data_IF_153722789099
#
_entry.id   IF_153722789099
#
_cell.length_a   1.000
_cell.length_b   1.000
_cell.length_c   1.000
_cell.angle_alpha   90.00
_cell.angle_beta   90.00
_cell.angle_gamma   90.00
#
_symmetry.space_group_name_H-M   'P 1'
#
loop_
_entity.id
_entity.type
_entity.pdbx_description
1 polymer ?
#
# COMPACT_ATOMS: atom_id res chain seq x y z
N UNK A 1 7.69 -24.45 9.60
CA UNK A 1 7.72 -23.47 8.29
C UNK A 1 7.11 -22.09 8.81
N UNK A 2 8.67 -21.24 8.97
CA UNK A 2 8.19 -19.92 9.18
C UNK A 2 6.76 -18.83 8.22
N UNK A 3 5.92 -18.18 9.00
CA UNK A 3 5.00 -17.40 8.10
C UNK A 3 5.07 -16.62 7.63
N UNK A 4 6.34 -16.13 6.34
CA UNK A 4 7.00 -15.47 5.70
C UNK A 4 5.86 -14.12 5.37
N UNK A 5 5.12 -14.63 4.47
CA UNK A 5 4.02 -14.23 3.76
C UNK A 5 3.42 -13.02 5.10
N UNK A 6 3.03 -13.81 6.12
CA UNK A 6 2.64 -12.63 6.97
C UNK A 6 3.35 -12.34 8.05
N UNK A 7 4.14 -12.54 8.13
CA UNK A 7 5.23 -11.75 8.79
C UNK A 7 5.15 -9.95 7.92
N UNK A 8 5.74 -10.05 6.33
CA UNK A 8 5.59 -9.17 5.43
C UNK A 8 4.15 -8.35 5.32
N UNK A 9 3.28 -9.20 5.57
CA UNK A 9 1.83 -8.71 5.60
C UNK A 9 1.79 -7.75 6.71
N UNK A 10 1.74 -7.93 8.13
CA UNK A 10 2.37 -7.05 9.23
C UNK A 10 3.28 -5.88 9.74
N UNK A 11 4.47 -6.32 8.80
CA UNK A 11 5.60 -5.07 8.50
C UNK A 11 4.45 -4.23 7.57
N UNK A 12 4.16 -4.46 6.32
CA UNK A 12 3.34 -3.77 5.52
C UNK A 12 2.47 -2.95 6.59
N UNK A 13 1.57 -3.31 7.43
CA UNK A 13 0.54 -2.81 8.06
C UNK A 13 1.44 -1.94 9.32
N UNK A 14 2.00 -2.24 9.87
CA UNK A 14 2.94 -1.14 10.32
C UNK A 14 3.30 0.06 9.79
N UNK A 15 4.23 -0.47 8.55
CA UNK A 15 4.55 0.74 8.00
C UNK A 15 4.03 1.76 7.15
N UNK A 16 2.37 1.29 6.67
CA UNK A 16 1.37 2.17 6.64
C UNK A 16 0.77 2.85 7.82
N UNK A 17 0.56 2.05 8.81
CA UNK A 17 -0.05 3.08 10.29
C UNK A 17 0.52 4.44 10.42
N UNK A 18 2.49 3.98 10.61
CA UNK A 18 3.08 4.75 10.87
C UNK A 18 3.35 6.24 9.96
N UNK A 19 2.81 5.77 8.61
CA UNK A 19 2.92 7.00 7.67
C UNK A 19 1.11 6.91 7.36
N UNK A 20 0.06 7.03 8.37
CA UNK A 20 -1.15 7.18 7.99
C UNK A 20 -1.89 8.18 7.24
N UNK A 21 -0.93 9.38 7.50
CA UNK A 21 -0.89 10.88 6.95
C UNK A 21 -1.30 10.83 5.72
N UNK A 22 -0.44 10.18 4.97
CA UNK A 22 -0.27 9.82 3.85
C UNK A 22 -0.98 9.85 2.81
N UNK A 23 -2.00 9.10 3.25
CA UNK A 23 -3.17 8.58 2.91
C UNK A 23 -4.88 9.30 3.24
N UNK A 24 -5.56 8.36 2.69
CA UNK A 24 -7.60 9.09 2.87
C UNK A 24 -7.33 7.72 3.79
N UNK A 25 -7.71 8.04 5.41
CA UNK A 25 -8.09 7.07 6.66
C UNK A 25 -9.22 6.40 6.22
N UNK A 26 -9.95 6.56 5.23
CA UNK A 26 -11.05 5.30 5.11
C UNK A 26 -10.82 4.49 3.59
N UNK A 27 -9.82 4.77 2.87
CA UNK A 27 -9.61 4.19 1.36
C UNK A 27 -8.15 3.12 2.35
N UNK A 28 -7.74 3.87 3.04
CA UNK A 28 -6.22 3.14 3.88
C UNK A 28 -7.09 1.63 4.57
N UNK A 29 -8.18 2.34 5.89
CA UNK A 29 -8.77 0.48 5.97
C UNK A 29 -9.31 -0.12 5.39
N UNK A 30 -9.87 0.23 4.06
CA UNK A 30 -10.84 -0.68 2.74
C UNK A 30 -9.11 -1.55 2.66
N UNK A 31 -8.00 -1.21 2.11
CA UNK A 31 -7.14 -1.70 1.76
C UNK A 31 -6.57 -2.67 2.77
N UNK A 32 -6.39 -2.80 3.99
CA UNK A 32 -6.16 -3.44 5.08
C UNK A 32 -7.22 -4.71 4.94
N UNK A 33 -7.91 -4.49 4.77
CA UNK A 33 -9.55 -5.35 4.93
C UNK A 33 -9.55 -6.30 3.46
N UNK A 34 -8.60 -6.05 2.24
CA UNK A 34 -8.56 -6.29 1.44
C UNK A 34 -10.19 -5.77 0.39
N UNK A 35 -11.13 -4.64 1.00
CA UNK A 35 -12.26 -4.59 0.50
C UNK A 35 -12.09 -3.19 -0.16
N UNK A 36 -11.21 -2.79 -0.58
CA UNK A 36 -11.32 -1.08 -1.26
C UNK A 36 -11.72 -1.44 -2.69
N UNK A 37 -12.79 -0.69 -3.66
CA UNK A 37 -12.68 -1.07 -4.67
C UNK A 37 -11.53 -0.20 -5.69
N UNK A 38 -11.17 -1.15 -6.77
CA UNK A 38 -10.10 -0.82 -7.65
C UNK A 38 -9.95 1.07 -8.03
N UNK A 39 -8.84 1.62 -7.29
CA UNK A 39 -8.54 3.02 -7.60
C UNK A 39 -8.17 3.21 -8.92
N UNK A 40 -8.78 4.22 -10.19
CA UNK A 40 -7.93 3.96 -11.42
C UNK A 40 -7.07 5.29 -10.85
N UNK A 41 -5.87 5.01 -11.46
CA UNK A 41 -4.59 5.47 -12.16
C UNK A 41 -4.41 5.90 -13.20
N UNK A 42 -4.69 7.19 -13.43
CA UNK A 42 -4.73 8.09 -14.98
C UNK A 42 -2.79 7.72 -15.46
N UNK A 43 -2.58 7.55 -16.89
CA UNK A 43 -1.26 7.71 -17.02
C UNK A 43 -0.46 8.52 -16.52
N UNK A 44 -1.10 9.84 -16.76
CA UNK A 44 -0.65 11.09 -16.64
C UNK A 44 -0.21 11.40 -14.98
N UNK A 45 -1.19 10.72 -13.96
CA UNK A 45 -0.42 10.89 -12.75
C UNK A 45 0.22 9.93 -12.12
N UNK A 46 0.38 9.27 -12.74
CA UNK A 46 1.53 7.78 -12.14
C UNK A 46 2.34 8.04 -11.20
N UNK A 47 3.33 9.06 -11.29
CA UNK A 47 4.43 9.31 -11.24
C UNK A 47 4.05 10.39 -10.01
N UNK A 48 2.96 10.84 -10.22
CA UNK A 48 2.62 12.05 -8.99
C UNK A 48 2.08 11.60 -7.71
N UNK A 49 2.42 12.30 -6.41
CA UNK A 49 1.99 11.48 -5.08
C UNK A 49 1.15 10.99 -5.35
N UNK A 50 -0.16 11.33 -5.46
CA UNK A 50 -0.94 11.06 -6.02
C UNK A 50 -1.37 9.71 -6.29
N UNK A 51 -0.91 9.60 -7.66
CA UNK A 51 -0.71 8.43 -8.27
C UNK A 51 -0.02 7.05 -7.65
N UNK A 52 0.98 7.65 -7.09
CA UNK A 52 1.74 6.68 -6.22
C UNK A 52 1.33 6.05 -4.77
N UNK A 53 0.32 7.18 -3.91
CA UNK A 53 -0.43 6.99 -2.99
C UNK A 53 -1.64 5.64 -3.59
N UNK A 54 -2.48 6.17 -4.43
CA UNK A 54 -3.22 5.36 -4.91
C UNK A 54 -2.77 3.84 -5.44
N UNK A 55 -1.57 4.12 -6.01
CA UNK A 55 -0.71 2.39 -6.31
C UNK A 55 -0.56 1.73 -5.29
N UNK A 56 0.00 2.37 -4.10
CA UNK A 56 0.19 1.36 -2.43
C UNK A 56 -0.91 0.96 -2.25
N UNK A 57 -2.50 2.13 -1.92
CA UNK A 57 -3.72 1.57 -1.63
C UNK A 57 -4.09 -0.23 -2.63
N UNK A 58 -3.69 0.28 -3.97
CA UNK A 58 -4.32 -0.69 -4.75
C UNK A 58 -3.55 -1.95 -4.42
N UNK A 59 -2.30 -1.96 -4.38
CA UNK A 59 -1.14 -2.96 -4.15
C UNK A 59 -1.63 -3.71 -2.82
N UNK A 60 -1.78 -2.76 -1.85
CA UNK A 60 -2.17 -3.51 -0.45
C UNK A 60 -2.85 -4.03 -0.30
N UNK A 61 -4.38 -3.48 -0.90
CA UNK A 61 -5.64 -4.25 -0.70
C UNK A 61 -5.55 -6.14 -2.01
N UNK A 62 -4.52 -5.78 -2.83
CA UNK A 62 -4.80 -7.13 -3.74
C UNK A 62 -3.66 -8.27 -2.89
N UNK A 63 -2.66 -7.52 -2.33
CA UNK A 63 -2.22 -8.31 -1.02
C UNK A 63 -3.20 -8.88 0.19
N UNK A 64 -3.94 -8.13 0.50
CA UNK A 64 -4.83 -8.92 1.70
C UNK A 64 -5.93 -9.52 1.12
N UNK A 65 -6.52 -9.17 0.16
CA UNK A 65 -7.81 -9.92 -0.91
C UNK A 65 -6.98 -11.41 -1.45
N UNK A 66 -5.71 -11.50 -1.87
CA UNK A 66 -5.25 -12.61 -2.55
C UNK A 66 -4.32 -13.78 -1.13
N UNK A 67 -3.89 -13.04 -0.56
CA UNK A 67 -3.66 -14.19 1.05
C UNK A 67 -4.90 -14.97 1.47
N UNK A 68 -4.50 -16.24 1.58
CA UNK A 68 -5.89 -17.07 1.64
C UNK A 68 -5.13 -17.80 3.20
N UNK A 69 -4.21 -17.58 3.93
CA UNK A 69 -3.22 -17.78 4.72
C UNK A 69 -2.27 -19.12 4.22
N UNK A 70 -1.98 -19.20 2.85
CA UNK A 70 -1.16 -19.97 2.65
C UNK A 70 0.75 -19.10 2.12
N UNK A 71 1.92 -19.74 2.05
CA UNK A 71 2.90 -18.80 1.46
C UNK A 71 2.73 -18.80 0.34
N UNK A 72 3.16 -17.12 -0.45
CA UNK A 72 3.27 -16.39 -1.26
C UNK A 72 4.53 -15.51 -1.52
N UNK A 73 5.38 -16.12 -2.36
CA UNK A 73 6.36 -14.95 -2.90
C UNK A 73 6.06 -14.02 -3.58
N UNK A 74 4.98 -14.05 -4.07
CA UNK A 74 4.53 -13.04 -4.94
C UNK A 74 4.03 -11.70 -4.31
N UNK A 75 3.32 -12.36 -3.03
CA UNK A 75 2.71 -11.28 -1.90
C UNK A 75 3.62 -10.49 -0.79
N UNK A 76 4.83 -11.75 -1.04
CA UNK A 76 5.92 -11.24 0.00
C UNK A 76 6.77 -10.04 -1.23
N UNK A 77 7.04 -10.22 -2.40
CA UNK A 77 7.45 -9.25 -2.87
C UNK A 77 6.80 -7.90 -3.28
N UNK A 78 5.54 -8.36 -3.04
CA UNK A 78 4.87 -6.81 -3.22
C UNK A 78 4.46 -5.85 -1.69
N UNK A 79 4.47 -6.78 -0.98
CA UNK A 79 5.08 -6.19 0.02
C UNK A 79 5.99 -5.25 0.36
N UNK A 80 7.21 -5.91 0.13
CA UNK A 80 8.47 -5.33 0.30
C UNK A 80 8.83 -4.04 -0.83
N UNK A 81 8.02 -3.92 -2.14
CA UNK A 81 7.95 -3.25 -3.25
C UNK A 81 7.05 -2.16 -2.56
N UNK A 82 5.86 -2.46 -2.23
CA UNK A 82 5.23 -1.26 -1.14
C UNK A 82 5.84 -0.38 -0.36
N UNK A 83 6.46 -1.71 0.81
CA UNK A 83 6.97 -0.46 1.68
C UNK A 83 8.48 0.35 1.19
N UNK A 84 8.95 0.11 0.61
CA UNK A 84 10.06 0.62 -0.39
C UNK A 84 8.98 1.70 -0.69
N UNK A 85 7.53 1.81 -1.46
CA UNK A 85 7.53 3.09 -2.18
C UNK A 85 6.75 3.81 -0.95
N UNK A 86 6.24 3.34 0.21
CA UNK A 86 5.80 4.44 1.04
C UNK A 86 6.90 5.57 1.66
N UNK A 87 8.24 4.47 1.88
CA UNK A 87 9.21 5.36 2.24
C UNK A 87 9.67 6.49 0.88
N UNK A 88 9.68 5.97 0.00
CA UNK A 88 9.85 6.72 -1.39
C UNK A 88 8.75 8.64 -0.95
N UNK A 89 7.75 8.22 -1.00
CA UNK A 89 6.47 9.21 -0.38
C UNK A 89 6.74 9.89 0.74
N UNK A 90 7.26 9.41 1.95
CA UNK A 90 7.28 10.26 2.77
C UNK A 90 8.39 11.51 2.38
N UNK A 91 9.51 10.42 1.75
CA UNK A 91 10.83 11.73 1.69
C UNK A 91 10.71 13.00 0.80
N UNK A 92 9.29 12.44 -0.44
CA UNK A 92 9.35 13.36 -1.32
C UNK A 92 8.31 14.33 -0.84
N UNK A 93 9.55 15.54 -0.24
CA UNK A 93 9.15 16.80 0.27
C UNK A 93 8.43 18.24 -0.45
N UNK A 94 7.91 17.58 -1.45
CA UNK A 94 7.37 18.69 -2.57
C UNK A 94 6.00 18.84 -1.68
N UNK A 95 5.60 20.45 -1.90
CA UNK A 95 4.49 21.18 -1.43
C UNK A 95 3.47 20.15 -0.64
N UNK A 96 3.04 20.16 0.42
CA UNK A 96 1.33 19.22 0.59
C UNK A 96 0.46 20.32 -0.06
N UNK A 97 0.01 19.44 -1.11
CA UNK A 97 -1.48 19.77 -1.08
C UNK A 97 -2.01 18.03 -0.60
N UNK A 98 -3.03 18.02 0.48
CA UNK A 98 -3.81 16.54 0.42
C UNK A 98 -4.54 16.78 -0.67
N UNK A 99 -4.27 15.06 -0.60
CA UNK A 99 -5.12 14.56 -2.21
C UNK A 99 -6.52 13.97 -1.68
N UNK A 100 -6.98 14.96 -2.06
CA UNK A 100 -9.04 14.43 -1.58
C UNK A 100 -8.84 13.33 -2.74
#
# INVERSE_FOLDING_TARGET
>A
MKDTTLAHLRELTQTLESHKHLFNRHKLRAALQGKLPELPIMKREFNTKRGKALHILNTTNQCFTRFNGAESTLIQKACVVTISAIQELSLDTGTVHEVD
#
